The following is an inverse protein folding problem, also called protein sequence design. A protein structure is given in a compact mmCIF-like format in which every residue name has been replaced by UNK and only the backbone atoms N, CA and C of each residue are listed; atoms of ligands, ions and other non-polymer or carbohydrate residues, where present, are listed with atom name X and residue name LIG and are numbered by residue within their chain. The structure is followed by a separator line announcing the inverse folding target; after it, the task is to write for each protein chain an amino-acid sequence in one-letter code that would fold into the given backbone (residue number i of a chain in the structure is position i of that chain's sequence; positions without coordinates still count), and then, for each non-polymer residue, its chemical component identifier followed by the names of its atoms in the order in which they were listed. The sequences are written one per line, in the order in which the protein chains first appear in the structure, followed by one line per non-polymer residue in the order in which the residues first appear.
data_IF_209377905156
#
_entry.id   IF_209377905156
#
_cell.length_a   1.000
_cell.length_b   1.000
_cell.length_c   1.000
_cell.angle_alpha   90.00
_cell.angle_beta   90.00
_cell.angle_gamma   90.00
#
_symmetry.space_group_name_H-M   'P 1'
#
loop_
_entity.id
_entity.type
_entity.pdbx_description
1 polymer ?
#
# COMPACT_ATOMS: atom_id res chain seq x y z
N UNK A 1 0.60 -2.46 2.20
CA UNK A 1 1.45 -1.19 1.46
C UNK A 1 1.28 -0.65 0.23
N UNK A 2 1.12 -1.62 -0.53
CA UNK A 2 1.19 -1.04 -2.28
C UNK A 2 -0.68 -0.07 -1.90
N UNK A 3 -1.43 -1.51 -2.00
CA UNK A 3 -2.85 -1.46 -2.09
C UNK A 3 -3.68 -0.57 -0.82
N UNK A 4 -2.89 0.08 0.17
CA UNK A 4 -3.63 1.16 1.56
C UNK A 4 -2.87 2.30 1.47
N UNK A 5 -1.62 2.42 0.60
CA UNK A 5 -1.15 4.05 0.29
C UNK A 5 -1.86 4.14 -0.85
N UNK A 6 -2.40 3.80 -1.87
CA UNK A 6 -2.90 3.89 -3.53
C UNK A 6 -4.18 4.14 -3.05
N UNK A 7 -4.82 3.45 -2.01
CA UNK A 7 -6.23 4.15 -1.82
C UNK A 7 -6.50 5.04 -1.05
N UNK A 8 -5.67 5.40 -0.72
CA UNK A 8 -5.40 6.83 0.41
C UNK A 8 -5.25 8.10 -0.45
N UNK A 9 -4.28 7.81 -1.46
CA UNK A 9 -4.57 8.37 -2.69
C UNK A 9 -5.78 9.03 -3.46
N UNK A 10 -6.15 7.37 -3.77
CA UNK A 10 -7.32 7.89 -4.29
C UNK A 10 -8.67 8.12 -3.86
N UNK A 11 -8.62 8.07 -2.69
CA UNK A 11 -9.63 8.93 -1.92
C UNK A 11 -9.44 9.92 -1.74
N UNK A 12 -8.45 10.77 -1.76
CA UNK A 12 -8.19 12.22 -1.78
C UNK A 12 -8.73 12.94 -3.29
N UNK A 13 -7.95 12.03 -3.97
CA UNK A 13 -8.49 12.49 -5.32
C UNK A 13 -10.12 12.56 -5.45
N UNK A 14 -10.61 11.30 -5.23
CA UNK A 14 -12.09 11.87 -5.76
C UNK A 14 -12.48 12.94 -4.67
N UNK A 15 -11.86 13.09 -3.32
CA UNK A 15 -12.87 14.19 -2.79
C UNK A 15 -12.20 15.66 -3.48
N UNK A 16 -11.08 15.50 -3.86
CA UNK A 16 -10.61 16.95 -4.72
C UNK A 16 -11.46 17.16 -5.84
N UNK A 17 -12.25 15.77 -6.60
CA UNK A 17 -12.85 16.45 -7.79
C UNK A 17 -14.19 16.27 -7.60
N UNK A 18 -14.97 16.18 -6.42
CA UNK A 18 -15.85 16.63 -6.12
C UNK A 18 -15.93 17.99 -5.59
N UNK A 19 -15.16 18.68 -5.78
CA UNK A 19 -14.57 20.34 -5.64
C UNK A 19 -15.14 20.48 -3.15
N UNK A 20 -15.97 21.42 -3.33
CA UNK A 20 -16.73 21.93 -2.08
C UNK A 20 -17.50 20.71 -1.50
N UNK A 21 -18.20 20.32 -2.29
CA UNK A 21 -19.07 18.56 -1.97
C UNK A 21 -18.50 18.13 -1.15
N UNK A 22 -17.22 17.87 -2.35
CA UNK A 22 -16.36 16.66 -1.15
C UNK A 22 -15.32 16.63 -0.30
N UNK A 23 -16.00 18.44 0.64
CA UNK A 23 -15.59 18.44 1.84
C UNK A 23 -16.32 18.36 2.85
N UNK A 24 -17.77 18.32 2.40
CA UNK A 24 -18.99 18.09 3.08
C UNK A 24 -19.10 16.66 3.42
N UNK A 25 -19.50 16.74 5.00
CA UNK A 25 -19.53 14.97 5.39
C UNK A 25 -20.27 14.01 5.00
N UNK A 26 -21.57 14.82 3.91
CA UNK A 26 -22.35 14.43 3.48
C UNK A 26 -22.29 13.50 2.15
N UNK A 27 -20.65 13.60 1.88
CA UNK A 27 -20.06 13.19 0.98
C UNK A 27 -19.08 11.76 1.09
N UNK A 28 -19.04 11.59 1.94
CA UNK A 28 -18.69 10.30 3.46
C UNK A 28 -16.52 10.86 2.92
N UNK A 29 -16.11 10.71 2.10
CA UNK A 29 -14.98 11.17 1.81
C UNK A 29 -13.64 11.53 2.62
N UNK A 30 -13.92 12.38 3.18
CA UNK A 30 -13.28 12.75 4.28
C UNK A 30 -12.72 11.64 5.67
N UNK A 31 -14.61 10.95 5.66
CA UNK A 31 -14.41 9.91 7.09
C UNK A 31 -13.70 8.67 6.49
N UNK A 32 -14.51 8.44 5.40
CA UNK A 32 -13.03 7.28 4.23
C UNK A 32 -11.79 7.62 4.11
N UNK A 33 -11.22 8.65 4.07
CA UNK A 33 -9.51 8.95 3.78
C UNK A 33 -9.36 9.05 5.30
N UNK A 34 -9.94 9.37 6.24
CA UNK A 34 -9.23 9.02 7.65
C UNK A 34 -9.49 7.55 8.09
N UNK A 35 -10.43 6.59 7.66
CA UNK A 35 -10.31 5.33 7.87
C UNK A 35 -9.23 4.60 6.92
N UNK A 36 -8.45 4.74 5.67
CA UNK A 36 -7.42 3.97 4.54
C UNK A 36 -6.77 4.85 4.98
N UNK A 37 -6.36 6.22 5.62
CA UNK A 37 -4.99 6.11 6.08
C UNK A 37 -4.49 5.59 7.40
N UNK A 38 -5.47 5.58 8.08
CA UNK A 38 -5.21 4.97 9.67
C UNK A 38 -4.55 3.52 8.87
N UNK A 39 -5.19 2.64 7.63
CA UNK A 39 -4.63 1.42 7.46
C UNK A 39 -3.31 1.52 6.95
N UNK A 40 -2.95 2.65 6.49
CA UNK A 40 -1.47 2.55 6.31
C UNK A 40 -0.55 2.34 7.11
N UNK A 41 -0.61 2.51 8.81
CA UNK A 41 -0.20 1.77 9.99
C UNK A 41 -0.43 0.62 10.83
N UNK A 42 -1.62 0.75 10.55
CA UNK A 42 -2.28 -0.47 11.29
C UNK A 42 -1.66 -1.72 10.72
N UNK A 43 -1.92 -2.98 11.41
CA UNK A 43 -0.97 -3.86 10.98
C UNK A 43 -0.01 -4.39 10.40
N UNK A 44 1.28 -3.10 10.67
CA UNK A 44 2.22 -2.67 9.81
C UNK A 44 2.49 -1.34 9.44
N UNK A 45 3.40 -0.11 9.85
CA UNK A 45 3.51 0.71 8.98
C UNK A 45 4.04 0.39 7.61
N UNK A 46 3.41 1.09 6.47
CA UNK A 46 3.53 0.76 5.30
C UNK A 46 5.43 0.42 4.65
N UNK A 47 6.04 1.55 5.67
CA UNK A 47 7.52 1.60 5.13
C UNK A 47 8.21 0.05 6.02
N UNK A 48 7.67 -0.39 7.00
CA UNK A 48 8.25 -1.63 7.76
C UNK A 48 8.07 -3.09 6.89
N UNK A 49 6.67 -2.54 6.18
CA UNK A 49 5.77 -4.32 5.48
C UNK A 49 6.98 -4.08 4.36
N UNK A 50 6.96 -2.89 3.49
CA UNK A 50 8.14 -3.08 2.49
C UNK A 50 9.62 -3.13 2.51
N UNK A 51 9.89 -2.95 3.79
CA UNK A 51 11.46 -2.96 3.98
C UNK A 51 11.28 -4.74 4.39
N UNK A 52 10.76 -5.42 4.82
CA UNK A 52 10.17 -7.12 4.70
C UNK A 52 10.33 -7.45 3.68
N UNK A 53 9.11 -6.66 3.08
CA UNK A 53 9.05 -7.59 0.99
C UNK A 53 10.87 -7.07 0.68
N UNK A 54 11.49 -6.46 0.70
CA UNK A 54 12.73 -5.61 0.38
C UNK A 54 13.63 -6.72 1.11
N UNK A 55 13.54 -6.95 1.60
CA UNK A 55 14.63 -8.50 2.53
C UNK A 55 14.50 -9.65 1.86
N UNK A 56 12.91 -10.01 1.85
CA UNK A 56 12.75 -10.97 1.18
C UNK A 56 13.17 -11.48 -0.04
N UNK A 57 13.02 -10.20 -1.27
CA UNK A 57 13.10 -9.72 -2.63
C UNK A 57 15.16 -10.39 -2.48
N UNK A 58 16.10 -9.70 -1.72
CA UNK A 58 17.35 -9.81 -2.05
C UNK A 58 18.04 -11.18 -1.31
N UNK A 59 16.95 -12.01 -0.38
CA UNK A 59 17.44 -13.30 -0.23
C UNK A 59 16.92 -13.87 -1.66
N UNK A 60 15.71 -14.37 -1.94
CA UNK A 60 15.15 -14.91 -3.24
C UNK A 60 16.26 -14.70 -4.18
N UNK A 61 16.70 -13.25 -4.23
CA UNK A 61 18.03 -12.99 -5.47
C UNK A 61 19.40 -13.73 -4.88
N UNK A 62 19.63 -14.03 -4.20
CA UNK A 62 21.00 -14.74 -3.79
C UNK A 62 20.68 -16.12 -4.07
N UNK A 63 19.44 -16.43 -3.76
CA UNK A 63 19.09 -17.96 -4.19
C UNK A 63 19.30 -18.28 -5.49
N UNK A 64 18.48 -17.71 -6.59
CA UNK A 64 18.52 -17.33 -7.77
C UNK A 64 19.95 -17.23 -8.15
N UNK A 65 20.65 -16.55 -7.89
CA UNK A 65 22.43 -16.56 -8.25
C UNK A 65 23.51 -17.88 -7.72
N UNK A 66 22.73 -18.14 -6.63
CA UNK A 66 23.56 -19.66 -6.39
C UNK A 66 22.54 -20.80 -7.16
N UNK A 67 21.88 -20.68 -7.59
CA UNK A 67 20.89 -21.87 -8.78
C UNK A 67 20.33 -22.62 -7.88
N UNK A 68 19.87 -22.00 -7.15
CA UNK A 68 19.01 -22.64 -6.35
C UNK A 68 17.36 -22.41 -6.77
N UNK A 69 16.38 -23.39 -6.20
CA UNK A 69 14.68 -23.55 -6.97
C UNK A 69 14.90 -22.49 -6.05
N UNK A 70 13.55 -21.33 -6.68
CA UNK A 70 12.82 -19.98 -6.35
C UNK A 70 11.48 -21.01 -5.81
N UNK A 71 10.97 -19.70 -5.19
CA UNK A 71 9.46 -20.24 -4.94
C UNK A 71 8.53 -19.50 -6.47
N UNK A 72 7.49 -20.01 -6.59
CA UNK A 72 7.10 -19.41 -7.74
C UNK A 72 6.66 -18.13 -8.12
N UNK A 73 6.01 -17.39 -6.81
CA UNK A 73 5.72 -16.21 -6.74
C UNK A 73 7.03 -15.06 -7.07
N UNK A 74 8.44 -15.58 -7.11
CA UNK A 74 9.50 -14.89 -7.52
C UNK A 74 10.38 -15.65 -8.56
N UNK A 75 9.55 -16.90 -9.23
CA UNK A 75 10.65 -17.69 -9.81
C UNK A 75 10.87 -17.22 -11.55
N UNK A 76 10.37 -16.12 -11.96
CA UNK A 76 10.06 -15.45 -13.49
C UNK A 76 11.76 -14.70 -13.52
#
# INVERSE_FOLDING_TARGET
AVSTDDAAKCVERCRLACGGHGYMLSSNLPLTYGLVTAACTYEGENTVMLLQTARYLVKAWQQAAAGNSLPPTVSY
#
